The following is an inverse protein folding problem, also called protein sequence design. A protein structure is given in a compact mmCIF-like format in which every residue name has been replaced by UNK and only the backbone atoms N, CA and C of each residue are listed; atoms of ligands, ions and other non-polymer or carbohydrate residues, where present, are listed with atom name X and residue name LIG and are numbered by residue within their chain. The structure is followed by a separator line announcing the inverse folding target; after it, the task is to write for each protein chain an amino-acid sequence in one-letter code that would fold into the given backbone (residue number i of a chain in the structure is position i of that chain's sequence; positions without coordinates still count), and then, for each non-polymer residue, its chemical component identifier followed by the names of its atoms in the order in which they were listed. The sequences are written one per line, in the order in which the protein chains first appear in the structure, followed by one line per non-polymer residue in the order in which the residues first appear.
data_IF_858874207861
#
_entry.id   IF_858874207861
#
_cell.length_a   1.000
_cell.length_b   1.000
_cell.length_c   1.000
_cell.angle_alpha   90.00
_cell.angle_beta   90.00
_cell.angle_gamma   90.00
#
_symmetry.space_group_name_H-M   'P 1'
#
loop_
_entity.id
_entity.type
_entity.pdbx_description
1 polymer ?
#
# COMPACT_ATOMS: atom_id res chain seq x y z
N UNK A 1 -10.79 -18.70 -15.85
CA UNK A 1 -10.96 -18.77 -14.13
C UNK A 1 -12.49 -18.54 -13.45
N UNK A 2 -12.80 -19.17 -13.00
CA UNK A 2 -14.24 -18.90 -12.22
C UNK A 2 -14.11 -17.92 -11.15
N UNK A 3 -15.15 -17.18 -10.58
CA UNK A 3 -15.04 -16.11 -9.84
C UNK A 3 -15.22 -16.87 -8.39
N UNK A 4 -15.13 -18.04 -7.94
CA UNK A 4 -14.82 -18.35 -6.99
C UNK A 4 -12.74 -18.49 -6.82
N UNK A 5 -12.25 -19.37 -7.76
CA UNK A 5 -10.92 -19.11 -8.32
C UNK A 5 -10.36 -17.86 -7.95
N UNK A 6 -10.59 -16.87 -8.53
CA UNK A 6 -10.41 -15.31 -8.50
C UNK A 6 -10.23 -14.68 -7.37
N UNK A 7 -11.18 -14.86 -6.51
CA UNK A 7 -11.30 -14.80 -5.01
C UNK A 7 -10.30 -15.17 -4.19
N UNK A 8 -10.11 -16.45 -4.35
CA UNK A 8 -9.32 -17.68 -3.39
C UNK A 8 -7.87 -17.14 -3.82
N UNK A 9 -7.43 -16.91 -5.19
CA UNK A 9 -6.06 -15.84 -5.44
C UNK A 9 -6.16 -14.88 -4.34
N UNK A 10 -6.79 -13.77 -4.40
CA UNK A 10 -7.06 -12.39 -3.66
C UNK A 10 -6.69 -13.19 -2.22
N UNK A 11 -7.68 -14.29 -1.66
CA UNK A 11 -7.03 -14.35 -0.38
C UNK A 11 -5.92 -15.25 -0.09
N UNK A 12 -5.71 -15.92 -0.96
CA UNK A 12 -3.83 -16.28 -0.67
C UNK A 12 -3.22 -15.05 -0.58
N UNK A 13 -3.26 -14.32 -1.54
CA UNK A 13 -2.05 -13.26 -1.48
C UNK A 13 -2.20 -12.19 -0.18
N UNK A 14 -3.70 -12.17 0.21
CA UNK A 14 -3.81 -11.29 1.25
C UNK A 14 -3.23 -11.90 2.66
N UNK A 15 -2.73 -13.25 2.51
CA UNK A 15 -2.68 -14.06 3.55
C UNK A 15 -1.18 -13.81 3.58
N UNK A 16 -0.16 -13.86 2.21
CA UNK A 16 1.09 -13.40 2.35
C UNK A 16 1.38 -12.04 2.74
N UNK A 17 0.86 -11.01 2.70
CA UNK A 17 1.24 -9.46 3.29
C UNK A 17 2.07 -9.50 3.94
N UNK A 18 2.01 -10.12 5.30
CA UNK A 18 2.81 -10.20 7.04
C UNK A 18 3.42 -10.55 6.38
N UNK A 19 3.78 -11.77 5.68
CA UNK A 19 5.33 -12.39 5.55
C UNK A 19 6.12 -11.91 4.67
N UNK A 20 5.65 -11.11 3.81
CA UNK A 20 6.36 -10.59 2.44
C UNK A 20 6.98 -9.24 3.03
N UNK A 21 6.20 -8.70 3.67
CA UNK A 21 6.54 -7.18 4.92
C UNK A 21 7.71 -7.36 5.81
N UNK A 22 7.58 -9.12 6.26
CA UNK A 22 8.92 -9.63 7.31
C UNK A 22 9.86 -10.07 6.49
N UNK A 23 9.94 -10.16 5.38
CA UNK A 23 11.42 -10.50 4.66
C UNK A 23 11.30 -9.21 3.66
N UNK A 24 10.80 -8.13 4.05
CA UNK A 24 11.55 -6.56 3.39
C UNK A 24 11.22 -6.67 2.14
N UNK A 25 10.02 -7.51 1.26
CA UNK A 25 9.61 -7.45 0.02
C UNK A 25 8.92 -6.26 -0.09
N UNK A 26 9.10 -5.58 -1.12
CA UNK A 26 8.60 -3.85 -1.41
C UNK A 26 8.08 -4.34 -3.03
N UNK A 27 7.41 -3.58 -3.32
CA UNK A 27 6.50 -3.00 -5.01
C UNK A 27 5.07 -3.13 -4.64
N UNK A 28 4.52 -3.31 -5.51
CA UNK A 28 3.03 -3.36 -5.95
C UNK A 28 2.46 -4.56 -6.49
N UNK A 29 1.15 -4.46 -5.77
CA UNK A 29 0.10 -5.71 -6.64
C UNK A 29 -1.16 -4.63 -7.33
N UNK A 30 -1.69 -4.80 -8.49
CA UNK A 30 -2.83 -4.04 -9.08
C UNK A 30 -3.68 -5.20 -9.25
N UNK A 31 -4.94 -4.89 -8.44
CA UNK A 31 -5.75 -5.41 -8.67
C UNK A 31 -7.10 -5.00 -9.24
N UNK A 32 -7.73 -5.50 -10.54
CA UNK A 32 -9.00 -5.57 -11.33
C UNK A 32 -10.31 -6.39 -11.19
N UNK A 33 -11.16 -6.02 -11.41
CA UNK A 33 -12.30 -6.99 -11.98
C UNK A 33 -11.21 -8.12 -12.94
N UNK A 34 -10.51 -7.93 -13.44
CA UNK A 34 -10.62 -9.11 -14.72
C UNK A 34 -8.50 -9.12 -14.46
N UNK A 35 -8.04 -8.70 -13.35
CA UNK A 35 -6.57 -9.07 -13.35
C UNK A 35 -5.91 -9.07 -11.76
N UNK A 36 -5.08 -9.49 -11.09
CA UNK A 36 -4.46 -9.28 -10.37
C UNK A 36 -2.58 -9.18 -10.58
N UNK A 37 -2.48 -8.08 -11.00
CA UNK A 37 -0.41 -8.23 -10.95
C UNK A 37 -0.13 -8.12 -9.90
N UNK A 38 1.25 -8.83 -10.23
CA UNK A 38 2.18 -8.59 -8.74
C UNK A 38 3.29 -7.91 -9.09
N UNK A 39 4.35 -7.23 -9.01
CA UNK A 39 5.09 -6.64 -9.12
C UNK A 39 5.79 -6.42 -7.90
N UNK A 40 5.94 -7.59 -7.16
CA UNK A 40 6.97 -7.81 -5.98
C UNK A 40 8.89 -7.81 -6.32
N UNK A 41 9.68 -7.24 -5.15
CA UNK A 41 10.65 -7.00 -5.13
C UNK A 41 11.33 -7.30 -3.79
N UNK A 42 13.02 -8.25 -3.77
CA UNK A 42 13.54 -8.51 -2.73
C UNK A 42 14.42 -7.68 -2.72
N UNK A 43 14.84 -6.44 -2.01
CA UNK A 43 15.91 -5.60 -2.03
C UNK A 43 16.63 -5.33 -0.70
N UNK A 44 16.47 -6.73 0.05
CA UNK A 44 16.34 -6.67 1.18
C UNK A 44 17.86 -7.60 1.70
N UNK A 45 18.44 -6.97 2.44
CA UNK A 45 19.62 -7.79 3.74
C UNK A 45 18.58 -8.95 4.24
N UNK A 46 18.01 -9.63 4.31
CA UNK A 46 16.73 -10.05 5.35
C UNK A 46 16.25 -11.36 4.63
N UNK A 47 16.14 -11.22 3.25
CA UNK A 47 15.84 -12.16 2.64
C UNK A 47 16.54 -12.09 0.87
N UNK A 48 16.57 -13.38 0.15
CA UNK A 48 17.79 -13.73 -1.02
C UNK A 48 16.07 -14.43 -2.06
N UNK A 49 16.24 -14.68 -3.12
CA UNK A 49 15.43 -14.82 -4.02
C UNK A 49 14.80 -16.57 -3.59
N UNK A 50 15.34 -17.00 -3.47
CA UNK A 50 15.85 -18.43 -2.53
C UNK A 50 14.61 -18.46 -1.47
N UNK A 51 14.87 -17.73 -0.32
CA UNK A 51 13.98 -17.19 0.97
C UNK A 51 12.58 -16.91 -0.23
N UNK A 52 12.53 -15.92 -1.04
CA UNK A 52 11.18 -15.40 -1.26
C UNK A 52 10.59 -16.63 -1.94
N UNK A 53 10.82 -17.57 -3.46
CA UNK A 53 10.75 -18.53 -4.01
C UNK A 53 10.08 -19.22 -2.66
N UNK A 54 10.54 -19.83 -1.58
CA UNK A 54 9.75 -20.83 -0.85
C UNK A 54 8.78 -19.87 -0.47
N UNK A 55 9.05 -18.78 -0.11
CA UNK A 55 7.56 -18.05 0.50
C UNK A 55 6.35 -17.74 -0.26
N UNK A 56 6.84 -18.06 -1.58
CA UNK A 56 5.80 -17.95 -2.16
C UNK A 56 5.10 -18.89 -2.57
N UNK A 57 5.82 -20.40 -2.26
CA UNK A 57 6.00 -21.72 -3.11
C UNK A 57 4.16 -21.77 -2.95
N UNK A 58 3.53 -21.83 -1.43
CA UNK A 58 2.52 -22.61 -1.48
C UNK A 58 1.17 -21.97 -2.23
N UNK A 59 1.84 -20.44 -2.65
CA UNK A 59 0.51 -19.33 -3.62
C UNK A 59 0.72 -19.81 -5.48
N UNK A 60 2.44 -20.20 -5.44
CA UNK A 60 2.80 -20.57 -6.94
C UNK A 60 2.25 -21.76 -7.04
N UNK A 61 2.38 -23.06 -6.30
CA UNK A 61 1.60 -24.38 -6.76
C UNK A 61 0.51 -24.51 -6.72
N UNK A 62 -0.60 -23.40 -6.25
CA UNK A 62 -1.83 -23.54 -6.10
C UNK A 62 -2.32 -22.92 -7.14
N UNK A 63 -1.87 -21.49 -7.96
CA UNK A 63 -1.83 -21.31 -9.45
C UNK A 63 -1.55 -22.21 -10.26
N UNK A 64 -0.36 -23.05 -10.26
CA UNK A 64 -0.42 -23.99 -11.14
C UNK A 64 -1.09 -25.11 -11.23
N UNK A 65 -2.06 -25.49 -9.98
CA UNK A 65 -3.03 -26.32 -10.07
C UNK A 65 -3.69 -25.86 -10.84
N UNK A 66 -4.44 -24.99 -10.71
CA UNK A 66 -5.34 -23.66 -11.50
C UNK A 66 -5.00 -23.82 -12.90
N UNK A 67 -3.80 -23.86 -13.41
CA UNK A 67 -3.12 -23.84 -14.90
C UNK A 67 -2.63 -22.09 -15.19
N UNK A 68 -2.44 -21.14 -14.08
CA UNK A 68 -1.64 -20.32 -14.39
C UNK A 68 -0.78 -19.95 -14.56
N UNK A 69 0.09 -20.99 -13.60
CA UNK A 69 1.70 -21.61 -14.14
C UNK A 69 1.68 -22.51 -14.06
N UNK A 70 2.95 -22.82 -14.92
CA UNK A 70 3.46 -24.12 -15.03
C UNK A 70 4.14 -24.94 -13.80
N UNK A 71 3.91 -26.08 -14.10
CA UNK A 71 4.52 -27.39 -12.74
C UNK A 71 5.68 -26.60 -12.33
N UNK A 72 6.60 -26.10 -12.64
CA UNK A 72 8.16 -25.75 -12.16
C UNK A 72 8.28 -24.70 -11.55
N UNK A 73 7.09 -24.21 -11.47
CA UNK A 73 6.80 -22.92 -10.52
C UNK A 73 7.95 -21.52 -10.87
N UNK A 74 8.30 -21.84 -12.18
CA UNK A 74 9.14 -20.40 -12.78
C UNK A 74 8.60 -19.92 -13.88
N UNK A 75 7.37 -20.24 -14.29
CA UNK A 75 6.85 -19.28 -15.49
C UNK A 75 5.26 -19.06 -15.28
N UNK A 76 4.33 -18.50 -16.31
CA UNK A 76 2.84 -18.42 -16.61
C UNK A 76 2.91 -19.56 -17.49
N UNK A 77 1.46 -20.34 -17.29
CA UNK A 77 1.02 -21.03 -18.54
C UNK A 77 1.38 -20.50 -19.83
N UNK A 78 1.50 -19.68 -20.38
CA UNK A 78 2.24 -19.03 -21.77
C UNK A 78 3.58 -18.43 -22.07
N UNK A 79 4.52 -19.34 -20.95
CA UNK A 79 6.29 -19.00 -21.15
C UNK A 79 6.76 -18.12 -20.31
N UNK A 80 5.58 -17.16 -19.58
CA UNK A 80 6.75 -15.86 -19.25
C UNK A 80 7.19 -16.05 -18.11
N UNK A 81 8.68 -15.64 -17.50
CA UNK A 81 9.16 -15.94 -16.37
C UNK A 81 8.75 -15.01 -15.32
N UNK A 82 8.44 -15.69 -14.08
CA UNK A 82 7.71 -15.03 -13.06
C UNK A 82 8.61 -14.64 -12.05
N UNK A 83 9.84 -14.46 -12.15
CA UNK A 83 11.54 -14.47 -11.70
C UNK A 83 12.23 -13.63 -12.40
N UNK A 84 12.67 -12.34 -12.46
CA UNK A 84 13.81 -11.82 -13.28
C UNK A 84 14.53 -11.42 -12.05
N UNK A 85 15.88 -12.06 -12.85
CA UNK A 85 17.25 -11.10 -11.33
C UNK A 85 17.64 -10.29 -12.27
N UNK A 86 17.81 -8.58 -11.67
CA UNK A 86 18.43 -7.64 -12.69
C UNK A 86 20.18 -7.70 -11.71
N UNK A 87 21.28 -6.94 -12.47
CA UNK A 87 22.31 -6.73 -12.03
C UNK A 87 22.49 -5.56 -11.02
N UNK A 88 21.87 -4.72 -11.23
CA UNK A 88 21.67 -3.64 -10.26
C UNK A 88 20.23 -3.20 -10.47
N UNK A 89 19.94 -2.58 -9.32
CA UNK A 89 19.03 -1.31 -9.27
C UNK A 89 19.01 -0.53 -10.23
N UNK A 90 19.96 0.19 -11.34
CA UNK A 90 19.48 0.88 -12.16
C UNK A 90 19.10 -0.07 -13.33
N UNK A 91 19.78 -1.77 -13.38
CA UNK A 91 19.51 -1.91 -14.45
C UNK A 91 17.65 -2.63 -14.65
N UNK A 92 17.53 -2.74 -13.06
CA UNK A 92 15.87 -2.92 -12.68
C UNK A 92 14.93 -1.82 -12.81
N UNK A 93 15.75 -0.50 -12.85
CA UNK A 93 14.61 0.87 -12.87
C UNK A 93 14.75 1.05 -14.26
N UNK A 94 15.66 0.82 -14.99
CA UNK A 94 15.65 1.09 -16.78
C UNK A 94 14.63 -0.48 -17.15
N UNK A 95 14.69 -1.37 -17.09
CA UNK A 95 13.93 -2.63 -17.55
C UNK A 95 12.70 -2.27 -17.11
N UNK A 96 12.35 -2.03 -15.84
CA UNK A 96 10.93 -2.08 -15.36
C UNK A 96 10.14 -0.38 -15.06
N UNK A 97 10.80 -0.02 -14.56
CA UNK A 97 10.11 1.27 -14.45
C UNK A 97 10.35 2.52 -15.41
N UNK A 98 11.12 2.93 -15.46
CA UNK A 98 11.80 3.66 -16.92
C UNK A 98 10.81 3.69 -18.27
N UNK A 99 10.95 2.04 -18.62
CA UNK A 99 9.87 1.52 -19.51
C UNK A 99 8.87 1.50 -19.53
N UNK A 100 8.29 1.72 -18.77
CA UNK A 100 6.91 1.24 -18.73
C UNK A 100 6.23 2.54 -18.86
N UNK A 101 5.45 2.55 -20.56
CA UNK A 101 4.98 3.47 -20.84
C UNK A 101 3.69 3.87 -20.43
N UNK A 102 3.06 3.04 -19.63
CA UNK A 102 1.65 3.84 -18.44
C UNK A 102 2.81 4.46 -17.69
N UNK A 103 3.76 4.47 -17.23
CA UNK A 103 4.12 5.67 -15.43
C UNK A 103 5.23 6.49 -16.31
N UNK A 104 5.14 6.36 -18.21
CA UNK A 104 5.66 7.58 -18.76
C UNK A 104 5.53 9.12 -18.00
N UNK A 105 6.61 10.20 -17.47
CA UNK A 105 6.42 11.18 -16.91
C UNK A 105 5.09 12.20 -17.22
N UNK A 106 4.97 11.89 -19.02
CA UNK A 106 3.97 12.70 -19.88
C UNK A 106 2.61 12.35 -20.15
N UNK A 107 2.91 11.14 -19.62
CA UNK A 107 1.08 10.34 -20.63
C UNK A 107 -0.23 10.16 -19.30
N UNK A 108 0.26 10.33 -17.87
CA UNK A 108 -0.60 9.92 -16.96
C UNK A 108 -1.32 10.99 -15.95
N UNK A 109 -1.14 12.59 -15.93
CA UNK A 109 -1.19 13.50 -15.78
C UNK A 109 -2.26 14.35 -16.17
N UNK A 110 -3.04 14.41 -14.91
CA UNK A 110 -4.55 15.26 -15.43
C UNK A 110 -5.95 14.54 -15.62
N UNK A 111 -5.56 13.06 -15.60
CA UNK A 111 -6.80 12.23 -15.14
C UNK A 111 -7.36 12.69 -14.52
N UNK A 112 -8.85 13.49 -14.17
CA UNK A 112 -9.46 13.58 -13.10
C UNK A 112 -10.38 12.11 -12.11
N UNK A 113 -9.69 11.98 -10.59
CA UNK A 113 -9.69 11.09 -10.28
C UNK A 113 -9.99 10.99 -8.94
N UNK A 114 -10.62 10.60 -7.72
CA UNK A 114 -10.57 11.24 -6.43
C UNK A 114 -9.47 9.63 -6.14
N UNK A 115 -8.37 9.66 -5.33
CA UNK A 115 -7.12 9.10 -5.05
C UNK A 115 -7.85 8.74 -3.48
N UNK A 116 -7.77 7.52 -3.16
CA UNK A 116 -8.24 7.23 -1.76
C UNK A 116 -7.22 6.54 -0.77
N UNK A 117 -7.09 6.09 0.13
CA UNK A 117 -5.76 5.62 0.90
C UNK A 117 -6.72 5.30 2.18
N UNK A 118 -6.14 3.89 2.35
CA UNK A 118 -5.92 2.91 3.90
C UNK A 118 -4.81 2.44 4.05
N UNK A 119 -3.64 2.99 5.24
CA UNK A 119 -3.54 1.73 5.86
C UNK A 119 -3.73 0.88 6.38
N UNK A 120 -3.87 -0.50 6.38
CA UNK A 120 -4.69 -1.23 7.14
C UNK A 120 -3.46 -2.14 7.89
N UNK A 121 -3.67 -2.35 9.07
CA UNK A 121 -3.29 -2.92 9.99
C UNK A 121 -2.88 -4.31 10.15
N UNK A 122 -1.71 -5.08 10.15
CA UNK A 122 -1.52 -6.49 10.44
C UNK A 122 -2.54 -7.15 10.43
N UNK A 123 -3.07 -6.56 11.69
CA UNK A 123 -3.81 -7.91 12.59
C UNK A 123 -5.18 -8.16 11.38
N UNK A 124 -5.57 -7.14 11.05
CA UNK A 124 -6.33 -7.64 9.87
C UNK A 124 -6.14 -8.73 8.89
N UNK A 125 -5.01 -8.91 8.04
CA UNK A 125 -4.49 -9.57 7.38
C UNK A 125 -4.57 -11.01 8.34
N UNK A 126 -4.13 -11.33 9.26
CA UNK A 126 -4.18 -12.58 10.68
C UNK A 126 -5.52 -12.61 10.67
N UNK A 127 -6.08 -11.94 11.43
CA UNK A 127 -7.64 -12.12 11.74
C UNK A 127 -8.60 -12.38 11.20
N UNK A 128 -8.80 -11.69 9.88
CA UNK A 128 -9.83 -11.75 9.01
C UNK A 128 -9.30 -11.68 7.51
N UNK A 129 -8.34 -12.43 7.55
CA UNK A 129 -8.07 -12.22 5.69
C UNK A 129 -9.11 -12.52 4.47
N UNK A 130 -9.68 -13.13 4.87
CA UNK A 130 -11.10 -13.77 3.97
C UNK A 130 -11.92 -11.85 4.21
N UNK A 131 -12.24 -11.66 5.13
CA UNK A 131 -13.28 -10.72 4.73
C UNK A 131 -12.29 -9.29 3.81
N UNK A 132 -10.70 -9.33 4.52
CA UNK A 132 -10.33 -8.02 3.60
C UNK A 132 -10.07 -8.05 1.91
N UNK A 133 -10.31 -9.47 1.87
CA UNK A 133 -9.84 -10.27 0.43
C UNK A 133 -11.41 -9.84 -0.31
N UNK A 134 -12.61 -10.13 0.51
CA UNK A 134 -14.26 -10.04 -0.67
C UNK A 134 -14.12 -8.06 -0.62
N UNK A 135 -13.34 -7.37 0.40
CA UNK A 135 -13.53 -5.88 0.31
C UNK A 135 -12.65 -5.38 -1.21
N UNK A 136 -11.87 -6.65 -1.27
CA UNK A 136 -10.86 -6.26 -2.30
C UNK A 136 -11.15 -6.63 -3.73
N UNK A 137 -12.09 -8.04 -3.88
CA UNK A 137 -12.64 -8.14 -4.45
C UNK A 137 -13.75 -7.62 -5.29
N UNK A 138 -14.61 -6.73 -3.99
CA UNK A 138 -15.65 -6.19 -4.49
C UNK A 138 -15.14 -4.77 -5.10
N UNK A 139 -14.34 -3.98 -4.45
CA UNK A 139 -13.51 -2.85 -4.85
C UNK A 139 -13.07 -2.89 -6.25
N UNK A 140 -12.68 -4.10 -6.50
CA UNK A 140 -12.06 -3.98 -7.89
C UNK A 140 -13.29 -4.34 -9.30
N UNK A 141 -14.47 -4.79 -8.48
CA UNK A 141 -15.39 -4.25 -10.16
C UNK A 141 -16.21 -3.00 -10.10
N UNK A 142 -15.78 -1.83 -9.07
CA UNK A 142 -15.96 -0.56 -8.77
C UNK A 142 -14.70 0.18 -10.07
N UNK A 143 -13.78 -0.31 -9.66
CA UNK A 143 -12.22 0.44 -10.56
C UNK A 143 -10.93 -0.49 -9.96
N UNK A 144 -10.27 0.10 -10.09
CA UNK A 144 -8.46 -0.83 -9.87
C UNK A 144 -8.64 -0.68 -8.65
N UNK A 145 -7.43 -1.54 -7.76
CA UNK A 145 -7.29 -0.90 -6.86
C UNK A 145 -5.47 -1.64 -6.59
N UNK A 146 -4.66 -0.51 -5.91
CA UNK A 146 -3.29 -0.34 -5.85
C UNK A 146 -3.50 -0.67 -4.46
N UNK A 147 -2.03 -2.24 -4.05
CA UNK A 147 -1.98 -2.00 -3.29
C UNK A 147 0.13 -2.52 -2.93
N UNK A 148 0.25 -0.99 -2.06
CA UNK A 148 1.74 -0.81 -2.22
C UNK A 148 2.15 -1.58 -0.91
N UNK A 149 3.66 -1.92 -0.81
CA UNK A 149 4.11 -2.65 -0.03
C UNK A 149 4.91 -1.78 0.88
N UNK A 150 4.58 -1.49 2.31
CA UNK A 150 4.94 -0.27 2.71
C UNK A 150 6.83 -0.23 3.62
N UNK A 151 7.37 0.71 2.65
CA UNK A 151 8.93 1.08 3.02
C UNK A 151 9.06 1.10 4.64
N UNK A 152 7.93 1.96 5.63
CA UNK A 152 8.34 2.17 6.91
C UNK A 152 8.11 0.88 7.61
N UNK A 153 7.79 0.04 7.45
CA UNK A 153 7.39 -1.58 8.12
C UNK A 153 8.75 -2.36 7.86
N UNK A 154 9.37 -1.60 6.90
CA UNK A 154 10.55 -2.34 6.72
C UNK A 154 11.44 -1.79 7.36
N UNK A 155 11.65 -0.39 7.14
CA UNK A 155 12.72 0.50 7.98
C UNK A 155 12.68 0.35 9.52
N UNK A 156 11.54 -0.04 10.09
CA UNK A 156 11.44 -0.48 11.41
C UNK A 156 12.48 -1.58 11.83
N UNK A 157 12.74 -2.24 10.64
CA UNK A 157 12.97 -4.11 11.07
C UNK A 157 14.60 -3.49 10.94
N UNK A 158 14.72 -2.80 9.95
CA UNK A 158 16.57 -2.61 10.25
C UNK A 158 16.91 -1.44 11.18
N UNK A 159 15.78 -0.84 11.61
CA UNK A 159 16.26 0.09 12.49
C UNK A 159 15.02 0.22 13.81
N UNK A 160 15.25 -0.76 14.55
CA UNK A 160 13.53 -0.29 15.61
C UNK A 160 13.64 0.51 16.49
N UNK A 161 14.98 1.17 16.84
CA UNK A 161 14.68 2.55 17.68
C UNK A 161 14.06 3.58 17.09
N UNK A 162 13.84 3.37 15.79
CA UNK A 162 13.19 5.09 14.86
C UNK A 162 12.20 4.87 14.97
N UNK A 163 11.18 3.84 15.27
CA UNK A 163 9.65 3.81 16.10
C UNK A 163 9.78 5.15 16.49
N UNK A 164 8.63 6.17 16.20
CA UNK A 164 8.52 7.21 17.34
C UNK A 164 9.36 8.25 17.46
N UNK A 165 10.77 7.99 16.41
CA UNK A 165 11.90 8.82 16.27
C UNK A 165 11.48 9.80 15.64
N UNK A 166 10.19 9.33 14.18
CA UNK A 166 10.35 10.71 13.10
C UNK A 166 8.56 11.03 13.38
N UNK A 167 8.44 11.80 12.22
CA UNK A 167 7.18 12.19 12.37
C UNK A 167 6.35 11.26 11.32
N UNK A 168 6.73 10.35 10.79
CA UNK A 168 5.85 9.10 10.17
C UNK A 168 5.21 8.68 11.12
N UNK A 169 3.53 8.66 10.69
CA UNK A 169 2.12 8.25 11.33
C UNK A 169 2.47 6.57 11.70
N UNK A 170 2.45 6.44 13.30
CA UNK A 170 2.80 5.11 13.63
C UNK A 170 2.22 3.80 13.29
N UNK A 171 1.00 4.00 12.36
CA UNK A 171 0.39 2.65 11.86
C UNK A 171 0.71 2.48 10.50
N UNK A 172 1.88 3.33 9.48
CA UNK A 172 2.77 2.61 8.76
C UNK A 172 3.25 1.37 9.07
N UNK A 173 4.34 1.52 10.41
CA UNK A 173 4.89 0.37 10.73
C UNK A 173 4.23 -0.61 11.58
N UNK A 174 2.73 -0.90 11.30
CA UNK A 174 1.79 -2.16 11.65
C UNK A 174 1.22 -2.13 10.27
N UNK A 175 1.38 -1.87 9.34
CA UNK A 175 0.67 -1.68 8.06
C UNK A 175 1.24 -2.79 7.09
N UNK A 176 1.29 -3.88 6.54
CA UNK A 176 2.06 -4.81 5.11
C UNK A 176 1.71 -3.86 3.91
N UNK A 177 0.22 -3.45 3.85
CA UNK A 177 0.14 -2.54 2.57
C UNK A 177 -0.75 -1.44 2.60
N UNK A 178 -0.07 -0.25 2.08
CA UNK A 178 -0.74 1.13 1.65
C UNK A 178 -2.07 0.62 0.57
N UNK A 179 -3.22 0.67 0.84
CA UNK A 179 -4.30 0.04 0.10
C UNK A 179 -5.05 1.39 -0.37
N UNK A 180 -4.69 1.77 -1.59
CA UNK A 180 -5.48 2.94 -2.54
C UNK A 180 -6.66 2.09 -3.79
N UNK A 181 -8.00 2.07 -3.35
CA UNK A 181 -8.40 1.73 -4.51
C UNK A 181 -8.60 3.34 -5.64
N UNK A 182 -8.61 3.41 -6.64
CA UNK A 182 -8.90 4.09 -7.74
C UNK A 182 -10.37 4.01 -8.11
N UNK A 183 -11.05 4.60 -7.42
CA UNK A 183 -13.06 4.68 -7.37
C UNK A 183 -13.59 4.77 -6.32
N UNK A 184 -15.16 5.52 -6.00
CA UNK A 184 -15.61 5.92 -4.72
C UNK A 184 -16.38 4.70 -3.67
N UNK A 185 -14.78 3.85 -3.23
CA UNK A 185 -16.17 3.28 -2.27
C UNK A 185 -15.40 2.66 -0.69
N UNK A 186 -14.37 4.06 -0.39
CA UNK A 186 -13.39 3.99 0.49
C UNK A 186 -13.77 3.79 2.15
N UNK A 187 -14.81 4.22 2.10
CA UNK A 187 -15.85 4.74 3.26
C UNK A 187 -15.96 2.48 4.12
N UNK A 188 -16.10 1.96 3.47
CA UNK A 188 -16.44 0.45 3.51
C UNK A 188 -14.96 0.31 4.37
N UNK A 189 -14.01 0.45 3.26
CA UNK A 189 -12.16 0.01 3.88
C UNK A 189 -12.06 0.62 5.16
N UNK A 190 -12.17 1.91 5.00
CA UNK A 190 -12.21 3.07 6.67
C UNK A 190 -12.64 2.21 7.77
N UNK A 191 -13.97 1.91 7.69
CA UNK A 191 -15.30 1.12 8.98
C UNK A 191 -14.35 -0.13 8.99
N UNK A 192 -13.94 -1.05 7.59
CA UNK A 192 -13.19 -2.64 8.33
C UNK A 192 -11.78 -2.30 8.87
N UNK A 193 -10.59 -0.92 8.66
CA UNK A 193 -9.64 -0.89 8.97
C UNK A 193 -9.76 0.34 9.51
N UNK A 194 -10.63 0.45 11.26
CA UNK A 194 -10.73 1.45 11.77
C UNK A 194 -9.85 2.52 12.62
N UNK A 195 -8.75 1.02 12.95
CA UNK A 195 -7.72 1.85 13.88
C UNK A 195 -6.22 1.77 12.52
N UNK A 196 -6.45 1.96 11.68
CA UNK A 196 -5.70 2.29 10.91
C UNK A 196 -5.79 3.65 10.08
N UNK A 197 -5.13 4.33 8.98
CA UNK A 197 -4.36 5.74 8.60
C UNK A 197 -4.94 5.87 7.15
N UNK A 198 -4.33 6.99 6.98
CA UNK A 198 -4.01 6.91 5.36
C UNK A 198 -3.14 8.25 4.87
N UNK A 199 -1.98 7.82 3.70
CA UNK A 199 -1.63 8.54 3.78
C UNK A 199 -1.68 9.78 2.47
N UNK A 200 -1.16 10.71 3.54
CA UNK A 200 -1.52 12.26 2.86
C UNK A 200 -1.34 12.85 1.75
N UNK A 201 -0.13 12.38 1.17
CA UNK A 201 0.13 12.37 0.12
C UNK A 201 -0.68 11.95 -1.32
N UNK A 202 -1.71 10.49 -0.94
CA UNK A 202 -2.40 10.04 -2.20
C UNK A 202 -3.77 9.52 -1.34
N UNK A 203 -4.41 10.26 -0.67
CA UNK A 203 -5.53 10.55 -0.31
C UNK A 203 -6.50 11.20 -0.52
N UNK A 204 -8.28 11.01 0.10
CA UNK A 204 -9.18 11.71 -0.10
C UNK A 204 -9.19 13.29 0.85
N UNK A 205 -9.61 13.82 -0.38
CA UNK A 205 -9.83 15.43 -0.12
C UNK A 205 -10.74 15.98 1.21
N UNK A 206 -11.27 14.65 0.93
CA UNK A 206 -11.89 14.91 2.17
C UNK A 206 -12.22 13.97 3.50
N UNK A 207 -11.08 13.28 3.74
CA UNK A 207 -11.35 12.19 4.82
C UNK A 207 -11.20 12.59 5.90
N UNK A 208 -12.44 11.84 6.52
CA UNK A 208 -12.87 12.05 7.88
C UNK A 208 -11.40 12.13 8.96
N UNK A 209 -11.67 13.13 10.00
CA UNK A 209 -10.76 13.05 10.78
C UNK A 209 -9.59 12.99 10.50
N UNK A 210 -8.79 13.72 9.17
CA UNK A 210 -7.80 13.95 8.49
C UNK A 210 -6.52 13.75 9.60
N UNK A 211 -7.07 14.26 10.70
CA UNK A 211 -5.58 14.73 12.12
C UNK A 211 -5.06 13.38 12.76
N UNK A 212 -6.18 12.34 12.80
CA UNK A 212 -5.65 11.39 13.16
C UNK A 212 -5.42 10.21 12.01
N UNK A 213 -6.12 10.54 10.96
CA UNK A 213 -5.83 9.52 9.85
C UNK A 213 -4.60 9.80 8.95
N UNK A 214 -4.03 11.43 9.59
CA UNK A 214 -3.05 11.61 8.36
C UNK A 214 -2.00 10.97 9.60
N UNK A 215 -1.74 11.89 10.99
CA UNK A 215 -0.79 12.22 12.23
C UNK A 215 -0.62 11.92 12.98
N UNK A 216 -2.00 10.66 13.15
CA UNK A 216 -1.82 9.60 14.54
C UNK A 216 -1.41 10.86 15.83
N UNK A 217 -0.92 9.81 16.48
CA UNK A 217 -0.15 10.44 17.71
C UNK A 217 0.98 11.33 17.81
N UNK A 218 1.25 11.25 16.28
CA UNK A 218 2.21 12.51 16.30
C UNK A 218 2.11 13.83 16.27
N UNK A 219 0.38 13.95 16.07
CA UNK A 219 -0.20 15.47 16.05
C UNK A 219 0.00 16.45 17.09
N UNK A 220 0.14 16.31 18.30
CA UNK A 220 0.72 17.44 19.31
C UNK A 220 1.69 18.02 19.20
N UNK A 221 2.73 16.64 19.02
CA UNK A 221 4.60 17.22 19.04
C UNK A 221 4.27 18.03 17.32
N UNK A 222 3.74 17.54 15.95
CA UNK A 222 3.81 18.49 15.20
C UNK A 222 2.95 19.52 15.15
N UNK A 223 1.92 20.01 15.90
CA UNK A 223 1.66 21.43 15.86
C UNK A 223 2.29 22.08 16.59
N UNK A 224 3.19 21.85 17.99
CA UNK A 224 4.34 22.24 18.90
C UNK A 224 5.08 22.84 17.67
N UNK A 225 5.81 21.90 16.93
CA UNK A 225 6.54 22.17 15.86
C UNK A 225 6.18 23.28 14.83
N UNK A 226 5.06 23.70 14.36
CA UNK A 226 4.33 24.18 13.59
C UNK A 226 3.93 25.78 14.53
N UNK A 227 3.92 25.76 15.08
CA UNK A 227 3.57 27.00 15.98
C UNK A 227 4.54 27.69 16.60
N UNK A 228 6.12 27.03 16.80
CA UNK A 228 7.17 27.67 17.03
C UNK A 228 7.86 28.07 15.48
N UNK A 229 7.90 27.51 14.79
CA UNK A 229 8.45 27.60 13.46
C UNK A 229 7.88 28.97 12.47
N UNK A 230 6.48 28.18 12.67
CA UNK A 230 5.28 29.34 11.73
C UNK A 230 4.07 29.75 12.50
N UNK A 231 4.72 30.67 13.60
CA UNK A 231 3.36 31.04 14.32
C UNK A 231 2.46 32.00 14.12
N UNK A 232 2.42 32.76 12.83
CA UNK A 232 1.61 33.22 12.44
C UNK A 232 0.73 32.46 11.13
N UNK A 233 0.99 31.40 11.21
CA UNK A 233 0.94 30.12 10.33
C UNK A 233 0.15 30.72 8.52
N UNK A 234 1.61 31.03 8.07
CA UNK A 234 1.96 31.60 7.13
C UNK A 234 1.86 30.10 5.61
N UNK A 235 2.22 29.21 6.40
CA UNK A 235 2.49 28.31 5.73
C UNK A 235 1.07 26.99 5.80
N UNK A 236 -0.05 27.55 5.28
CA UNK A 236 -1.21 26.34 5.08
C UNK A 236 -1.09 25.72 3.89
N UNK A 237 -1.60 24.03 4.04
CA UNK A 237 -1.81 23.47 3.35
C UNK A 237 -3.21 22.79 3.69
N UNK A 238 -3.69 22.35 2.12
CA UNK A 238 -5.34 21.47 3.09
C UNK A 238 -5.15 20.14 3.64
N UNK A 239 -5.66 20.27 4.59
CA UNK A 239 -5.34 19.32 5.66
C UNK A 239 -3.80 19.03 6.06
N UNK A 240 -2.97 20.06 5.94
CA UNK A 240 -1.86 20.01 6.87
C UNK A 240 -1.34 20.52 8.12
N UNK A 241 -0.70 19.98 8.88
CA UNK A 241 -0.35 20.68 10.33
C UNK A 241 -0.46 21.82 10.36
N UNK A 242 -1.97 22.30 11.48
CA UNK A 242 -2.40 23.92 11.87
C UNK A 242 -3.14 24.00 10.80
N UNK A 243 -3.72 23.35 9.82
CA UNK A 243 -4.75 24.00 8.72
C UNK A 243 -5.67 23.83 9.58
N UNK A 244 -6.94 24.92 9.45
CA UNK A 244 -8.41 25.21 9.60
C UNK A 244 -8.88 23.94 9.38
N UNK A 245 -8.43 23.58 8.14
CA UNK A 245 -9.73 22.74 7.83
C UNK A 245 -9.41 20.78 8.20
N UNK A 246 -8.40 20.63 9.06
CA UNK A 246 -8.29 19.81 9.54
C UNK A 246 -9.29 19.12 10.98
N UNK A 247 -10.10 19.68 10.43
CA UNK A 247 -11.35 19.00 11.40
C UNK A 247 -11.92 19.41 12.94
N UNK A 248 -10.65 20.09 13.77
CA UNK A 248 -10.38 20.49 14.82
C UNK A 248 -11.39 21.90 14.80
N UNK A 249 -12.50 22.52 14.72
CA UNK A 249 -13.22 23.77 14.36
C UNK A 249 -12.86 24.60 15.18
N UNK A 250 -11.16 24.75 15.95
CA UNK A 250 -10.83 25.74 16.63
C UNK A 250 -10.30 26.86 16.46
N UNK A 251 -9.89 27.16 14.79
CA UNK A 251 -9.03 28.12 14.19
C UNK A 251 -9.60 27.95 13.16
N UNK A 252 -10.68 29.94 12.97
CA UNK A 252 -11.47 30.29 12.23
C UNK A 252 -10.48 30.53 10.57
N UNK A 253 -11.20 29.96 10.07
CA UNK A 253 -10.81 30.45 8.34
C UNK A 253 -10.21 31.32 8.01
N UNK A 254 -11.03 32.52 8.80
CA UNK A 254 -10.76 34.10 8.07
C UNK A 254 -10.31 35.02 9.79
N UNK A 255 -9.04 35.25 9.36
CA UNK A 255 -8.91 36.19 10.28
C UNK A 255 -9.37 37.66 10.02
#
# INVERSE_FOLDING_TARGET
MTDAVARETVVRWVKLAPTLGDLGVGGVSMLSERSLTIAAMVQSSFANITQLKHTLAPFTSWLAEQGVLHTDLESTANGTPIYINYASWYDYFNHTVASDTSITPDTSAGTPGSITSRLVPRHYYESDPEGLADILVQFSKAGSIIMGMTGPLRYAKDHPTAINSTSVTPVWYQSPWHIMPLGGEIARLREYAKDGGAYFGESDVNEPDAASAYWGSNYPALLRAKAKWDPENVFQVWHGVGSPSLGNGTQSICA
#
